data_IF_537759423769
#
_entry.id   IF_537759423769
#
_cell.length_a   1.000
_cell.length_b   1.000
_cell.length_c   1.000
_cell.angle_alpha   90.00
_cell.angle_beta   90.00
_cell.angle_gamma   90.00
#
_symmetry.space_group_name_H-M   'P 1'
#
loop_
_entity.id
_entity.type
_entity.pdbx_description
1 polymer ?
#
# COMPACT_ATOMS: atom_id res chain seq x y z
N UNK A 1 1.06 10.66 -3.09
CA UNK A 1 1.17 11.26 -4.26
C UNK A 1 0.36 10.77 -5.68
N UNK A 2 -0.65 11.66 -5.94
CA UNK A 2 -1.78 11.21 -7.55
C UNK A 2 -1.27 12.23 -8.14
N UNK A 3 -0.88 12.18 -9.32
CA UNK A 3 -0.89 12.72 -10.98
C UNK A 3 -1.65 13.30 -11.51
N UNK A 4 -1.93 14.51 -12.08
CA UNK A 4 -2.39 14.64 -12.90
C UNK A 4 -2.37 15.80 -13.97
N UNK A 5 -2.74 15.84 -15.29
CA UNK A 5 -2.19 16.98 -16.08
C UNK A 5 -2.21 17.86 -15.72
N UNK A 6 -2.54 18.81 -15.20
CA UNK A 6 -2.28 19.81 -14.41
C UNK A 6 -1.93 20.31 -13.09
N UNK A 7 -2.24 19.07 -11.98
CA UNK A 7 -2.33 19.09 -10.83
C UNK A 7 -1.76 18.49 -10.30
N UNK A 8 -0.55 17.92 -9.64
CA UNK A 8 -0.39 16.94 -8.82
C UNK A 8 -1.06 16.96 -7.19
N UNK A 9 -1.57 15.77 -6.74
CA UNK A 9 -2.28 16.11 -5.18
C UNK A 9 -1.07 15.64 -4.55
N UNK A 10 -0.56 16.04 -3.40
CA UNK A 10 0.12 15.19 -2.52
C UNK A 10 -0.61 15.17 -1.16
N UNK A 11 -0.57 14.48 -0.15
CA UNK A 11 -1.15 14.24 1.14
C UNK A 11 0.55 13.64 1.98
N UNK A 12 0.29 13.66 2.98
CA UNK A 12 1.60 13.19 4.48
C UNK A 12 1.01 12.91 5.53
N UNK A 13 1.61 11.46 5.74
CA UNK A 13 0.52 11.23 6.96
C UNK A 13 1.61 11.11 8.06
N UNK A 14 1.50 10.76 9.19
CA UNK A 14 2.34 10.34 10.35
C UNK A 14 2.14 9.76 11.05
N UNK A 15 2.41 8.40 12.01
CA UNK A 15 1.54 7.63 12.65
C UNK A 15 2.60 7.33 14.22
N UNK A 16 1.65 6.72 14.68
CA UNK A 16 1.71 6.44 15.85
C UNK A 16 1.96 4.71 16.09
N UNK A 17 2.39 4.04 16.93
CA UNK A 17 3.00 2.96 17.55
C UNK A 17 1.40 2.03 17.05
N UNK A 18 0.13 2.45 17.72
CA UNK A 18 -0.88 2.12 17.79
C UNK A 18 -1.73 2.51 16.50
N UNK A 19 -0.82 2.54 15.47
CA UNK A 19 -1.64 3.25 14.07
C UNK A 19 -2.54 4.15 14.27
N UNK A 20 -2.84 5.34 15.00
CA UNK A 20 -3.37 6.18 15.18
C UNK A 20 -2.66 7.29 14.50
N UNK A 21 -2.88 8.06 13.60
CA UNK A 21 -2.76 8.93 12.39
C UNK A 21 -3.00 10.23 12.16
N UNK A 22 -2.18 10.93 11.59
CA UNK A 22 -2.72 12.68 11.48
C UNK A 22 -1.71 13.13 10.47
N UNK A 23 -2.93 13.02 9.73
CA UNK A 23 -2.52 13.83 8.31
C UNK A 23 -1.88 15.37 8.38
N UNK A 24 -0.46 15.14 8.36
CA UNK A 24 0.02 16.54 8.78
C UNK A 24 0.74 17.64 7.92
N UNK A 25 0.35 17.29 6.31
CA UNK A 25 0.07 18.59 5.51
C UNK A 25 -0.76 17.80 4.07
N UNK A 26 -0.88 18.37 3.46
CA UNK A 26 -1.36 18.09 2.02
C UNK A 26 -1.55 19.46 0.99
N UNK A 27 -1.31 19.09 0.03
CA UNK A 27 -0.94 20.19 -1.14
C UNK A 27 -1.33 19.96 -2.49
N UNK A 28 -0.72 20.88 -3.34
CA UNK A 28 -0.24 20.70 -4.63
C UNK A 28 0.48 21.00 -5.41
N UNK A 29 1.33 20.50 -6.15
CA UNK A 29 1.55 21.40 -7.42
C UNK A 29 1.69 21.41 -8.60
N UNK A 30 1.38 22.73 -9.10
CA UNK A 30 1.07 22.30 -10.30
C UNK A 30 1.89 22.18 -11.65
N UNK A 31 1.76 22.06 -13.21
CA UNK A 31 1.81 21.17 -13.88
C UNK A 31 1.99 22.03 -14.80
N UNK A 32 3.02 22.56 -15.07
CA UNK A 32 2.86 23.54 -16.32
C UNK A 32 2.80 22.76 -17.67
N UNK A 33 2.19 22.04 -18.56
CA UNK A 33 1.89 21.12 -19.18
C UNK A 33 1.47 21.61 -20.69
N UNK A 34 1.16 22.92 -20.10
CA UNK A 34 0.72 23.58 -21.51
C UNK A 34 1.98 24.30 -22.31
N UNK A 35 2.61 24.58 -21.29
CA UNK A 35 3.86 25.83 -22.11
C UNK A 35 5.17 24.93 -21.98
N UNK A 36 5.32 23.52 -21.31
CA UNK A 36 6.67 22.35 -21.64
C UNK A 36 5.91 21.23 -22.16
N UNK A 37 4.72 21.03 -22.68
CA UNK A 37 4.60 19.76 -22.59
C UNK A 37 4.29 18.65 -21.28
N UNK A 38 3.71 17.72 -21.58
CA UNK A 38 2.65 16.75 -20.54
C UNK A 38 4.29 16.59 -19.20
N UNK A 39 4.75 15.32 -20.30
CA UNK A 39 5.53 14.56 -19.77
C UNK A 39 6.84 15.84 -18.83
N UNK A 40 7.45 16.67 -20.01
CA UNK A 40 8.61 17.65 -18.85
C UNK A 40 7.68 18.38 -18.07
N UNK A 41 6.77 18.85 -18.22
CA UNK A 41 6.09 19.46 -16.84
C UNK A 41 5.91 18.10 -15.38
N UNK A 42 5.22 17.19 -15.98
CA UNK A 42 5.70 16.26 -15.09
C UNK A 42 6.84 15.86 -14.12
N UNK A 43 7.83 15.47 -14.72
CA UNK A 43 9.08 15.38 -14.37
C UNK A 43 9.85 16.46 -13.34
N UNK A 44 9.44 17.80 -14.16
CA UNK A 44 9.82 19.17 -12.78
C UNK A 44 8.92 19.14 -12.09
N UNK A 45 7.43 18.71 -11.59
CA UNK A 45 6.40 18.43 -10.37
C UNK A 45 7.45 17.18 -9.85
N UNK A 46 7.41 15.94 -10.10
CA UNK A 46 7.86 14.96 -9.39
C UNK A 46 9.41 15.43 -9.01
N UNK A 47 10.57 16.18 -9.68
CA UNK A 47 11.51 16.53 -9.25
C UNK A 47 11.45 17.68 -7.60
N UNK A 48 10.22 18.55 -7.95
CA UNK A 48 10.14 19.33 -6.60
C UNK A 48 9.51 18.60 -5.86
N UNK A 49 8.65 17.60 -6.10
CA UNK A 49 8.14 16.82 -4.42
C UNK A 49 9.27 16.16 -4.34
N UNK A 50 10.15 15.60 -4.67
CA UNK A 50 11.81 14.68 -4.44
C UNK A 50 12.17 15.82 -3.62
N UNK A 51 12.26 17.02 -3.81
CA UNK A 51 13.11 18.05 -3.17
C UNK A 51 12.32 18.26 -1.96
N UNK A 52 11.24 18.43 -1.77
CA UNK A 52 9.91 18.20 -0.34
C UNK A 52 10.13 16.91 0.25
N UNK A 53 10.16 15.85 -0.29
CA UNK A 53 10.38 15.00 0.35
C UNK A 53 11.56 14.77 1.55
N UNK A 54 12.79 15.06 0.85
CA UNK A 54 14.50 15.14 1.22
C UNK A 54 14.31 16.41 2.17
N UNK A 55 13.68 17.61 1.91
CA UNK A 55 13.53 18.58 3.04
C UNK A 55 12.89 17.97 4.19
N UNK A 56 12.50 17.05 4.24
CA UNK A 56 11.35 16.67 5.70
C UNK A 56 10.55 17.20 5.95
N UNK A 57 10.12 16.79 7.21
CA UNK A 57 9.24 17.35 7.85
C UNK A 57 9.71 17.97 9.41
N UNK A 58 10.39 18.99 10.18
CA UNK A 58 10.23 19.59 11.21
C UNK A 58 9.34 18.82 12.60
N UNK A 59 10.20 18.05 13.74
CA UNK A 59 9.79 17.68 14.48
C UNK A 59 9.56 18.39 16.09
N UNK A 60 8.57 18.86 16.57
CA UNK A 60 8.26 18.90 17.59
C UNK A 60 9.04 18.91 18.85
N UNK A 61 10.14 19.55 19.42
CA UNK A 61 10.66 18.70 21.06
C UNK A 61 10.41 19.42 21.86
N UNK A 62 9.30 20.42 22.10
CA UNK A 62 8.73 21.22 23.05
C UNK A 62 6.96 20.89 22.93
N UNK A 63 6.31 20.35 23.79
CA UNK A 63 5.07 20.24 23.62
C UNK A 63 4.44 21.56 24.17
N UNK A 64 5.52 22.59 24.99
CA UNK A 64 4.81 24.41 25.71
C UNK A 64 4.98 24.81 24.41
N UNK A 65 6.07 25.14 23.29
CA UNK A 65 6.44 25.65 22.34
C UNK A 65 6.69 24.85 21.05
N UNK A 66 5.62 25.14 20.30
CA UNK A 66 5.54 24.25 19.41
C UNK A 66 6.63 24.96 18.10
N UNK A 67 7.03 26.17 18.10
CA UNK A 67 8.12 26.73 17.32
C UNK A 67 9.59 25.87 17.49
N UNK A 68 9.80 25.12 18.90
CA UNK A 68 11.19 24.47 18.99
C UNK A 68 10.55 23.22 17.93
N UNK A 69 11.68 22.99 17.14
CA UNK A 69 11.96 21.61 16.61
C UNK A 69 13.43 21.06 16.61
N UNK A 70 13.21 19.72 16.19
CA UNK A 70 14.48 19.09 16.17
C UNK A 70 15.34 19.55 14.62
N UNK A 71 16.69 19.83 15.05
CA UNK A 71 17.71 20.45 13.25
C UNK A 71 17.59 19.21 12.38
N UNK A 72 17.47 18.44 12.66
CA UNK A 72 17.20 17.41 11.52
C UNK A 72 15.67 17.19 11.43
N UNK A 73 15.21 17.41 10.13
CA UNK A 73 13.93 17.10 10.03
C UNK A 73 13.77 15.62 9.81
N UNK A 74 12.70 15.32 9.75
CA UNK A 74 11.74 13.85 9.98
C UNK A 74 12.09 13.61 7.89
N UNK A 75 12.80 12.80 7.45
CA UNK A 75 12.61 12.37 6.28
C UNK A 75 11.66 11.13 6.03
N UNK A 76 10.21 11.45 5.12
CA UNK A 76 9.18 10.40 5.13
C UNK A 76 9.85 9.39 4.88
N UNK A 77 9.65 8.02 5.43
CA UNK A 77 9.92 6.09 5.37
C UNK A 77 9.58 6.11 3.90
N UNK A 78 8.75 6.16 3.30
CA UNK A 78 8.24 6.12 1.69
C UNK A 78 7.15 7.23 1.69
N UNK A 79 7.69 7.31 -0.03
CA UNK A 79 6.14 7.98 -1.08
C UNK A 79 5.59 7.26 -2.05
N UNK A 80 4.42 6.85 -1.91
CA UNK A 80 4.25 6.10 -2.62
C UNK A 80 3.30 6.94 -3.92
N UNK A 81 3.78 7.00 -5.52
CA UNK A 81 3.44 7.50 -6.05
C UNK A 81 2.29 7.23 -7.16
N UNK A 82 0.88 7.39 -7.63
CA UNK A 82 0.15 6.78 -8.37
C UNK A 82 0.51 6.85 -9.68
N UNK A 83 0.42 5.74 -10.36
CA UNK A 83 1.17 5.51 -11.55
C UNK A 83 0.21 4.94 -12.42
N UNK A 84 -0.97 4.96 -11.89
CA UNK A 84 -2.40 4.93 -13.03
C UNK A 84 -2.48 5.76 -14.74
N UNK A 85 -1.76 7.02 -13.92
CA UNK A 85 -1.69 8.21 -15.35
C UNK A 85 -0.12 8.14 -15.32
N UNK A 86 0.09 8.53 -16.88
CA UNK A 86 1.88 8.60 -17.06
C UNK A 86 2.73 7.28 -16.52
N UNK A 87 2.17 6.20 -16.45
CA UNK A 87 3.23 4.72 -16.14
C UNK A 87 4.43 5.01 -16.00
N UNK A 88 4.97 4.81 -17.10
CA UNK A 88 6.37 5.06 -17.79
C UNK A 88 7.45 6.17 -17.48
N UNK A 89 6.80 7.21 -17.03
CA UNK A 89 6.85 8.45 -16.81
C UNK A 89 7.25 8.16 -15.24
N UNK A 90 6.57 7.35 -14.28
CA UNK A 90 6.37 7.64 -12.83
C UNK A 90 7.18 6.65 -12.49
N UNK A 91 7.44 5.39 -13.20
CA UNK A 91 8.55 4.20 -13.20
C UNK A 91 9.99 4.89 -12.96
N UNK A 92 10.27 5.78 -14.49
CA UNK A 92 11.34 5.99 -15.07
C UNK A 92 11.89 7.23 -13.50
N UNK A 93 10.84 8.34 -12.88
CA UNK A 93 11.03 9.15 -11.77
C UNK A 93 11.67 7.98 -10.78
N UNK A 94 10.79 7.35 -10.57
CA UNK A 94 10.85 6.18 -9.07
C UNK A 94 12.11 5.08 -9.11
N UNK A 95 12.66 4.90 -10.31
CA UNK A 95 14.12 4.47 -10.34
C UNK A 95 14.90 4.74 -9.92
N UNK A 96 15.51 6.21 -9.93
CA UNK A 96 16.31 7.30 -9.31
C UNK A 96 16.08 8.35 -8.36
N UNK A 97 15.19 8.14 -7.81
CA UNK A 97 14.35 8.80 -6.78
C UNK A 97 14.20 8.01 -5.51
N UNK A 98 15.27 8.77 -3.92
CA UNK A 98 15.23 7.66 -3.20
C UNK A 98 13.68 7.92 -2.58
N UNK A 99 13.61 6.48 -1.95
CA UNK A 99 12.36 6.55 -0.81
C UNK A 99 10.82 7.08 -1.76
N UNK A 100 10.71 6.97 -2.96
CA UNK A 100 9.74 6.85 -3.74
C UNK A 100 9.41 5.54 -4.94
N UNK A 101 7.61 5.07 -4.22
CA UNK A 101 7.45 3.97 -5.34
C UNK A 101 6.49 3.91 -5.96
N UNK A 102 6.24 3.29 -7.22
CA UNK A 102 4.87 3.70 -8.23
C UNK A 102 3.92 2.62 -7.37
N UNK A 103 2.83 2.99 -6.85
CA UNK A 103 1.28 2.18 -7.15
C UNK A 103 0.27 2.37 -7.99
N UNK A 104 -0.35 0.93 -7.72
CA UNK A 104 -1.47 1.06 -8.68
C UNK A 104 -2.52 1.08 -7.81
N UNK A 105 -3.73 1.42 -7.69
CA UNK A 105 -5.07 1.10 -7.18
C UNK A 105 -6.03 0.11 -7.98
N UNK A 106 -6.68 -0.86 -7.81
CA UNK A 106 -7.13 -2.37 -8.07
C UNK A 106 -8.53 -2.18 -7.32
N UNK A 107 -9.74 -2.08 -7.81
CA UNK A 107 -11.13 -2.43 -6.98
C UNK A 107 -10.77 -3.72 -6.95
N UNK A 108 -11.78 -4.40 -6.39
CA UNK A 108 -12.30 -5.47 -6.31
C UNK A 108 -13.00 -6.01 -7.64
N UNK A 109 -13.61 -5.28 -8.53
CA UNK A 109 -13.61 -5.92 -9.81
C UNK A 109 -12.58 -6.29 -10.59
N UNK A 110 -11.49 -5.77 -10.45
CA UNK A 110 -10.20 -5.56 -11.32
C UNK A 110 -9.28 -7.02 -10.66
N UNK A 111 -9.68 -7.26 -9.37
CA UNK A 111 -8.68 -7.98 -8.08
C UNK A 111 -9.66 -9.23 -9.29
N UNK A 112 -11.25 -9.23 -9.71
CA UNK A 112 -11.72 -10.21 -9.68
C UNK A 112 -11.03 -11.73 -11.38
N UNK A 113 -10.73 -10.69 -12.14
CA UNK A 113 -10.41 -11.06 -13.35
C UNK A 113 -9.26 -11.39 -13.42
N UNK A 114 -7.97 -11.26 -12.07
CA UNK A 114 -6.75 -11.63 -12.24
C UNK A 114 -6.20 -12.29 -11.18
N UNK A 115 -7.11 -12.87 -10.47
CA UNK A 115 -6.54 -14.15 -9.30
C UNK A 115 -7.35 -15.07 -9.19
N UNK A 116 -8.49 -15.37 -10.21
CA UNK A 116 -8.96 -16.40 -10.44
C UNK A 116 -8.57 -17.45 -11.14
N UNK A 117 -7.42 -16.85 -12.43
CA UNK A 117 -6.51 -18.06 -13.36
C UNK A 117 -5.62 -17.38 -13.43
N UNK A 118 -4.68 -16.83 -12.35
CA UNK A 118 -2.96 -16.92 -12.23
C UNK A 118 -2.34 -17.44 -11.31
N UNK A 119 -1.95 -19.17 -11.95
CA UNK A 119 -0.64 -19.73 -11.05
C UNK A 119 0.49 -18.77 -10.52
N UNK A 120 0.95 -19.23 -9.81
CA UNK A 120 1.49 -18.09 -8.75
C UNK A 120 2.64 -18.24 -9.76
N UNK A 121 3.07 -17.08 -10.77
CA UNK A 121 3.95 -17.14 -11.81
C UNK A 121 5.51 -17.00 -10.97
N UNK A 122 6.31 -18.08 -11.35
CA UNK A 122 7.41 -18.17 -10.33
C UNK A 122 8.30 -17.14 -10.83
N UNK A 123 7.94 -16.06 -12.31
CA UNK A 123 9.14 -15.40 -12.73
C UNK A 123 8.76 -13.61 -11.35
N UNK A 124 7.73 -13.52 -10.49
CA UNK A 124 7.91 -12.48 -9.58
C UNK A 124 8.46 -13.20 -8.28
N UNK A 125 10.03 -12.99 -8.57
CA UNK A 125 11.15 -13.57 -7.36
C UNK A 125 10.85 -12.74 -6.40
N UNK A 126 9.99 -11.67 -5.91
CA UNK A 126 10.70 -10.66 -4.80
C UNK A 126 8.64 -10.22 -4.38
N UNK A 127 7.79 -10.96 -4.35
CA UNK A 127 6.47 -10.62 -4.20
C UNK A 127 6.38 -10.29 -2.75
N UNK A 128 5.95 -9.52 -1.97
CA UNK A 128 6.04 -8.79 -0.36
C UNK A 128 4.13 -8.90 -0.55
N UNK A 129 3.63 -9.31 0.23
CA UNK A 129 2.15 -9.82 0.47
C UNK A 129 1.91 -8.83 2.03
N UNK A 130 1.25 -7.94 1.85
CA UNK A 130 0.59 -7.28 3.36
C UNK A 130 -0.77 -7.42 3.17
N UNK A 131 -1.52 -6.34 3.77
CA UNK A 131 -2.99 -6.49 4.70
C UNK A 131 -3.86 -5.45 3.14
N UNK A 132 -4.13 -5.84 2.28
CA UNK A 132 -4.54 -5.93 1.03
C UNK A 132 -4.14 -4.75 -0.01
N UNK A 133 -2.98 -5.34 -0.04
CA UNK A 133 -1.60 -4.47 -1.06
C UNK A 133 -0.36 -5.62 -1.17
N UNK A 134 0.35 -5.73 -2.34
CA UNK A 134 1.44 -6.61 -2.66
C UNK A 134 2.71 -5.65 -3.27
N UNK A 135 3.54 -5.86 -2.68
CA UNK A 135 5.00 -5.08 -3.20
C UNK A 135 5.83 -5.94 -4.23
N UNK A 136 5.68 -5.69 -5.61
CA UNK A 136 5.68 -6.93 -6.75
C UNK A 136 7.06 -6.68 -7.50
N UNK A 137 8.55 -6.73 -7.47
CA UNK A 137 9.72 -6.35 -8.30
C UNK A 137 9.24 -7.20 -10.26
N UNK A 138 9.38 -5.71 -10.60
CA UNK A 138 9.02 -5.83 -12.31
C UNK A 138 10.70 -6.19 -12.63
N UNK A 139 10.55 -7.29 -13.47
CA UNK A 139 12.11 -7.87 -13.82
C UNK A 139 12.99 -6.77 -14.83
N UNK A 140 11.73 -6.77 -15.46
CA UNK A 140 12.04 -5.65 -17.31
C UNK A 140 12.18 -4.25 -16.86
N UNK A 141 11.34 -3.91 -16.05
CA UNK A 141 11.43 -2.31 -15.50
C UNK A 141 11.99 -1.91 -14.38
N UNK A 142 13.10 -2.95 -13.14
CA UNK A 142 13.87 -2.62 -12.57
C UNK A 142 13.77 -2.10 -11.39
N UNK A 143 12.16 -2.04 -11.05
CA UNK A 143 11.49 -0.96 -10.23
C UNK A 143 10.48 -2.30 -9.30
N UNK A 144 10.34 -1.78 -7.93
CA UNK A 144 8.92 -2.47 -7.28
C UNK A 144 7.85 -1.76 -7.43
N UNK A 145 6.94 -2.45 -7.88
CA UNK A 145 5.23 -2.02 -7.99
C UNK A 145 4.50 -2.37 -6.64
N UNK A 146 3.67 -1.01 -6.35
CA UNK A 146 2.69 -1.66 -5.25
C UNK A 146 1.55 -1.62 -5.75
N UNK A 147 1.09 -2.41 -5.78
CA UNK A 147 -0.18 -3.02 -6.13
C UNK A 147 -1.64 -3.01 -4.98
N UNK A 148 -2.24 -1.93 -4.76
CA UNK A 148 -2.69 -1.73 -3.44
C UNK A 148 -4.81 -1.70 -4.01
N UNK A 149 -5.44 -2.70 -2.91
CA UNK A 149 -6.30 -2.56 -3.42
C UNK A 149 -7.36 -1.74 -2.31
N UNK A 150 -8.08 -0.99 -3.69
CA UNK A 150 -8.15 0.77 -3.38
C UNK A 150 -9.43 0.68 -2.78
N UNK A 151 -10.62 -0.32 -2.51
CA UNK A 151 -11.73 -0.44 -1.74
C UNK A 151 -11.39 -0.61 -0.41
N UNK A 152 -10.25 -2.09 -0.02
CA UNK A 152 -10.00 -1.89 1.57
C UNK A 152 -9.70 -0.61 2.00
N UNK A 153 -8.69 -0.04 1.28
CA UNK A 153 -7.60 0.77 1.73
C UNK A 153 -8.59 2.40 2.10
N UNK A 154 -9.16 2.55 0.93
CA UNK A 154 -10.36 3.18 1.20
C UNK A 154 -11.63 3.26 2.25
N UNK A 155 -11.88 2.20 2.38
CA UNK A 155 -13.07 1.58 3.74
C UNK A 155 -12.22 1.49 5.53
N UNK A 156 -10.71 1.39 5.32
CA UNK A 156 -9.70 0.99 5.93
C UNK A 156 -9.68 2.91 6.23
N UNK A 157 -9.51 4.09 5.08
CA UNK A 157 -9.18 5.12 5.57
C UNK A 157 -10.65 5.96 6.23
N UNK A 158 -12.35 5.51 5.95
CA UNK A 158 -13.12 6.30 6.47
C UNK A 158 -13.52 5.89 7.83
N UNK A 159 -12.99 4.37 7.93
CA UNK A 159 -13.11 3.89 9.58
C UNK A 159 -11.95 4.43 10.49
N UNK A 160 -11.14 4.76 10.04
CA UNK A 160 -9.99 5.80 10.73
C UNK A 160 -10.43 7.30 11.21
N UNK A 161 -11.12 7.79 10.24
CA UNK A 161 -11.96 8.97 9.90
C UNK A 161 -12.93 9.00 11.37
N UNK A 162 -13.87 8.08 11.09
CA UNK A 162 -15.56 7.36 11.90
C UNK A 162 -14.62 7.18 13.78
N UNK A 163 -13.38 6.94 14.02
CA UNK A 163 -13.11 6.23 15.02
C UNK A 163 -13.00 7.37 15.95
N UNK A 164 -13.22 7.16 17.49
CA UNK A 164 -14.11 8.51 17.85
C UNK A 164 -11.62 8.76 18.53
N UNK A 165 -11.70 9.77 19.18
CA UNK A 165 -10.00 10.86 18.99
C UNK A 165 -9.59 10.21 20.20
N UNK A 166 -9.79 9.45 21.17
CA UNK A 166 -9.33 8.64 22.12
C UNK A 166 -9.47 7.25 22.08
N UNK A 167 -9.41 6.66 20.78
CA UNK A 167 -9.16 5.28 20.72
C UNK A 167 -8.59 4.87 19.33
N UNK A 168 -7.13 3.80 19.79
CA UNK A 168 -6.46 3.62 18.82
C UNK A 168 -6.50 3.62 17.47
N UNK A 169 -5.68 3.92 16.64
CA UNK A 169 -6.37 4.25 15.19
C UNK A 169 -6.76 5.56 14.51
N UNK A 170 -7.32 6.73 15.68
CA UNK A 170 -7.86 7.34 14.84
C UNK A 170 -7.32 8.30 14.33
N UNK A 171 -7.81 8.73 13.22
CA UNK A 171 -7.07 9.86 11.85
C UNK A 171 -7.48 11.08 12.28
N UNK A 172 -6.56 11.92 12.84
CA UNK A 172 -6.34 13.79 12.63
C UNK A 172 -6.13 14.44 11.75
N UNK A 173 -6.54 15.71 11.83
CA UNK A 173 -5.63 16.90 10.87
C UNK A 173 -4.90 17.81 11.72
N UNK A 174 -3.82 18.36 10.83
CA UNK A 174 -3.52 19.31 11.18
C UNK A 174 -4.01 20.13 11.77
N UNK A 175 -3.55 21.36 12.62
CA UNK A 175 -4.96 22.46 12.92
C UNK A 175 -4.98 23.41 11.97
N UNK A 176 -5.44 24.17 11.25
CA UNK A 176 -5.99 24.77 10.28
C UNK A 176 -7.57 25.02 10.58
N UNK A 177 -7.71 26.53 10.05
CA UNK A 177 -9.34 27.03 9.95
C UNK A 177 -10.03 26.17 9.12
N UNK A 178 -10.88 25.58 10.05
CA UNK A 178 -11.97 24.23 8.93
C UNK A 178 -12.62 24.52 8.07
N UNK A 179 -12.44 26.21 7.41
CA UNK A 179 -13.24 26.26 5.55
C UNK A 179 -10.93 25.77 4.84
N UNK A 180 -10.39 25.75 5.66
CA UNK A 180 -8.93 25.67 4.78
C UNK A 180 -8.98 23.87 4.53
N UNK A 181 -9.55 23.01 4.94
CA UNK A 181 -9.97 21.67 5.04
C UNK A 181 -11.21 21.07 4.47
N UNK A 182 -12.00 22.15 3.83
CA UNK A 182 -13.33 21.55 3.13
C UNK A 182 -12.72 21.49 1.58
N UNK A 183 -12.10 21.64 1.14
CA UNK A 183 -11.30 20.99 -0.30
C UNK A 183 -10.86 19.51 0.06
N UNK A 184 -10.27 19.18 0.48
CA UNK A 184 -9.63 18.01 1.47
C UNK A 184 -10.79 17.08 1.44
N UNK A 185 -11.82 17.54 2.33
CA UNK A 185 -13.13 16.87 2.98
C UNK A 185 -14.29 16.23 1.55
N UNK A 186 -13.92 17.82 0.71
CA UNK A 186 -14.94 17.15 -0.45
C UNK A 186 -14.22 15.91 -1.25
N UNK A 187 -13.06 16.13 -1.20
CA UNK A 187 -12.02 14.69 -1.81
C UNK A 187 -12.96 13.63 -1.09
N UNK A 188 -12.46 13.36 -0.31
CA UNK A 188 -12.52 12.23 0.62
C UNK A 188 -14.13 11.74 0.63
N UNK A 189 -14.72 12.63 0.55
CA UNK A 189 -16.48 12.41 0.16
C UNK A 189 -17.08 12.12 -0.99
N UNK A 190 -16.03 12.32 -2.05
CA UNK A 190 -16.00 12.33 -3.56
C UNK A 190 -16.45 10.63 -4.08
N UNK A 191 -16.39 9.94 -3.16
CA UNK A 191 -16.98 8.38 -3.52
C UNK A 191 -17.44 7.90 -2.01
N UNK A 192 -18.84 6.83 -2.74
CA UNK A 192 -19.61 6.20 -1.42
C UNK A 192 -19.11 4.71 -1.63
N UNK A 193 -19.24 3.86 -0.19
CA UNK A 193 -19.07 2.60 -0.03
C UNK A 193 -20.62 2.31 -0.60
N UNK A 194 -20.51 1.13 -1.51
CA UNK A 194 -21.53 0.34 -1.65
C UNK A 194 -21.00 -1.10 -1.50
N UNK A 195 -22.21 -1.88 -1.09
CA UNK A 195 -21.86 -3.49 -1.03
C UNK A 195 -22.74 -3.97 -2.02
N UNK A 196 -22.55 -4.87 -2.73
CA UNK A 196 -22.88 -5.26 -3.76
C UNK A 196 -22.37 -7.25 -3.41
N UNK A 197 -23.59 -8.17 -4.01
CA UNK A 197 -23.09 -9.51 -4.00
C UNK A 197 -22.04 -9.77 -5.80
N UNK A 198 -21.63 -10.42 -5.27
CA UNK A 198 -20.78 -10.90 -6.34
C UNK A 198 -21.18 -12.31 -6.56
N UNK A 199 -21.07 -12.90 -7.09
CA UNK A 199 -21.60 -14.75 -7.26
C UNK A 199 -19.94 -15.19 -7.30
N UNK A 200 -20.18 -15.90 -6.51
CA UNK A 200 -18.65 -16.49 -6.22
C UNK A 200 -18.10 -16.38 -5.38
N UNK A 201 -17.85 -14.57 -4.58
CA UNK A 201 -17.36 -13.86 -3.49
C UNK A 201 -18.11 -13.70 -2.74
N UNK A 202 -19.27 -13.58 -2.69
CA UNK A 202 -20.30 -13.13 -1.70
C UNK A 202 -20.61 -11.57 -1.84
N UNK A 203 -20.85 -10.93 -0.61
CA UNK A 203 -21.14 -9.41 -0.31
C UNK A 203 -19.96 -9.20 -0.56
N UNK A 204 -18.99 -8.18 -1.39
CA UNK A 204 -17.93 -7.24 -1.26
C UNK A 204 -18.18 -5.91 -1.35
N UNK A 205 -17.47 -5.02 -0.61
CA UNK A 205 -17.64 -3.61 -0.47
C UNK A 205 -16.90 -3.07 -1.94
N UNK A 206 -17.24 -2.00 -2.65
CA UNK A 206 -17.03 -1.19 -3.33
C UNK A 206 -17.12 -0.30 -2.77
N UNK A 207 -16.31 1.25 -3.89
CA UNK A 207 -16.21 2.54 -3.46
C UNK A 207 -16.33 2.95 -4.93
N UNK A 208 -17.83 3.66 -4.92
CA UNK A 208 -18.37 4.28 -6.19
C UNK A 208 -17.92 5.83 -6.35
N UNK A 209 -17.45 6.19 -7.20
CA UNK A 209 -17.13 7.98 -7.65
C UNK A 209 -18.20 8.69 -8.28
N UNK A 210 -18.72 9.55 -7.17
CA UNK A 210 -20.14 10.52 -7.37
C UNK A 210 -19.76 11.39 -7.78
N UNK A 211 -18.23 12.00 -7.54
CA UNK A 211 -17.90 13.50 -7.84
C UNK A 211 -16.13 13.15 -8.52
N UNK A 212 -16.17 14.11 -9.61
CA UNK A 212 -15.14 14.02 -10.36
C UNK A 212 -13.30 14.10 -9.06
N UNK A 213 -13.52 15.13 -8.46
CA UNK A 213 -12.34 15.67 -7.88
C UNK A 213 -11.79 14.45 -6.79
N UNK A 214 -11.45 13.33 -7.01
CA UNK A 214 -10.68 11.96 -5.87
C UNK A 214 -9.70 12.51 -5.37
N UNK A 215 -8.59 13.32 -6.20
CA UNK A 215 -7.56 12.71 -6.02
C UNK A 215 -6.78 12.67 -5.04
N UNK A 216 -7.33 13.36 -3.78
CA UNK A 216 -6.83 13.20 -1.99
C UNK A 216 -6.88 12.44 -1.67
N UNK A 217 -7.83 11.72 -1.82
CA UNK A 217 -8.47 10.44 -1.11
C UNK A 217 -7.67 9.24 -1.98
N UNK A 218 -7.40 9.35 -3.03
CA UNK A 218 -6.62 8.38 -3.63
C UNK A 218 -4.98 8.47 -3.76
N UNK A 219 -4.45 9.29 -2.89
CA UNK A 219 -3.02 9.59 -2.44
C UNK A 219 -3.21 8.80 -1.03
N UNK A 220 -4.03 9.85 -0.25
CA UNK A 220 -4.21 9.02 1.16
C UNK A 220 -4.51 7.56 1.33
N UNK A 221 -5.28 7.14 0.36
CA UNK A 221 -4.89 5.17 1.01
C UNK A 221 -3.80 4.68 0.46
N UNK A 222 -3.14 5.20 -0.92
CA UNK A 222 -1.51 4.83 -0.80
C UNK A 222 -0.66 5.25 0.25
N UNK A 223 -1.49 6.61 1.09
CA UNK A 223 -0.38 6.43 2.00
C UNK A 223 -0.41 5.80 3.26
N UNK A 224 -2.09 5.70 3.40
CA UNK A 224 -2.13 4.54 5.21
C UNK A 224 -1.51 3.26 4.75
N UNK A 225 -1.93 2.69 3.39
CA UNK A 225 -1.22 1.40 2.59
C UNK A 225 0.39 1.73 3.01
N UNK A 226 1.05 2.58 2.59
CA UNK A 226 3.02 2.70 2.76
C UNK A 226 3.11 2.86 4.08
N UNK A 227 2.44 3.29 5.29
CA UNK A 227 2.42 3.28 6.35
C UNK A 227 2.30 2.11 7.16
N UNK A 228 1.17 0.87 6.63
CA UNK A 228 1.45 -0.22 6.97
C UNK A 228 2.29 -0.88 6.32
N UNK A 229 2.99 -0.49 4.95
CA UNK A 229 3.96 -1.43 4.25
C UNK A 229 5.65 -0.72 5.29
N UNK A 230 5.26 -0.08 6.34
CA UNK A 230 6.18 0.42 7.08
C UNK A 230 6.06 0.01 8.43
N UNK A 231 5.12 -1.00 8.67
CA UNK A 231 5.34 -1.44 9.83
C UNK A 231 4.03 -1.26 10.83
N UNK A 232 3.41 -0.18 10.39
CA UNK A 232 2.56 -0.06 11.57
C UNK A 232 1.14 -0.60 11.56
N UNK A 233 0.92 -1.09 12.72
CA UNK A 233 -0.15 -1.93 12.85
C UNK A 233 -1.18 -2.01 13.98
N UNK A 234 -2.48 -1.79 13.87
CA UNK A 234 -3.88 -1.75 15.04
C UNK A 234 -3.80 -2.78 15.70
N UNK A 235 -3.85 -4.22 15.16
CA UNK A 235 -3.61 -4.91 15.96
C UNK A 235 -1.92 -5.62 16.58
N UNK A 236 -1.31 -6.28 17.16
CA UNK A 236 -0.37 -6.89 16.70
C UNK A 236 -1.04 -7.89 16.49
N UNK A 237 -0.33 -7.88 14.93
CA UNK A 237 -0.42 -9.03 14.46
C UNK A 237 0.79 -9.99 14.91
N UNK A 238 0.19 -10.82 15.71
CA UNK A 238 1.39 -12.23 16.01
C UNK A 238 1.90 -12.54 14.58
N UNK A 239 3.19 -12.13 14.29
CA UNK A 239 4.20 -12.84 13.32
C UNK A 239 4.18 -14.15 14.16
N UNK A 240 3.55 -15.22 13.69
CA UNK A 240 4.00 -16.40 13.44
C UNK A 240 4.67 -16.07 12.19
N UNK A 241 6.27 -16.73 12.94
CA UNK A 241 7.42 -16.71 12.60
C UNK A 241 7.37 -17.92 11.25
N UNK A 242 7.17 -18.18 9.92
CA UNK A 242 7.02 -19.01 9.23
C UNK A 242 7.78 -20.44 9.65
N UNK A 243 7.56 -21.60 10.08
CA UNK A 243 8.38 -22.34 10.25
C UNK A 243 9.42 -22.17 9.41
N UNK A 244 10.47 -22.30 9.55
CA UNK A 244 11.32 -22.51 8.65
C UNK A 244 11.40 -23.59 7.75
N UNK A 245 11.13 -23.20 6.17
CA UNK A 245 10.65 -24.26 5.58
C UNK A 245 11.93 -25.58 5.31
N UNK A 246 11.48 -26.55 5.50
CA UNK A 246 12.03 -27.90 5.45
C UNK A 246 12.95 -28.02 4.26
N UNK A 247 13.72 -28.06 4.11
CA UNK A 247 14.94 -28.09 3.26
C UNK A 247 14.22 -29.28 2.32
N UNK A 248 14.25 -28.76 0.96
CA UNK A 248 14.26 -30.19 0.13
C UNK A 248 14.98 -31.45 0.09
N UNK A 249 15.96 -31.10 1.03
CA UNK A 249 17.61 -32.04 1.26
C UNK A 249 16.42 -33.27 2.16
N UNK A 250 15.97 -32.24 3.60
CA UNK A 250 15.47 -33.24 4.68
C UNK A 250 14.03 -33.79 4.50
N UNK A 251 12.96 -32.78 3.18
CA UNK A 251 12.06 -34.21 3.26
C UNK A 251 12.41 -35.21 1.87
N UNK A 252 13.37 -34.87 1.12
CA UNK A 252 13.85 -35.96 0.45
C UNK A 252 14.41 -37.47 1.51
N UNK A 253 15.68 -37.24 2.46
CA UNK A 253 15.68 -37.61 3.48
C UNK A 253 14.73 -38.94 4.22
N UNK A 254 13.97 -37.96 4.91
CA UNK A 254 12.77 -38.50 5.40
C UNK A 254 12.06 -39.30 4.58
N UNK A 255 12.01 -39.33 3.22
CA UNK A 255 11.54 -40.16 2.39
C UNK A 255 11.82 -41.05 1.76
N UNK A 256 13.50 -41.12 2.03
CA UNK A 256 14.16 -42.15 2.08
C UNK A 256 14.26 -43.40 3.29
N UNK A 257 14.09 -42.52 4.45
CA UNK A 257 13.86 -43.36 5.28
C UNK A 257 12.95 -44.33 5.35
N UNK A 258 11.57 -43.68 5.21
CA UNK A 258 10.56 -44.65 4.92
C UNK A 258 10.47 -45.28 3.53
N UNK A 259 10.86 -45.36 2.98
CA UNK A 259 11.12 -46.08 1.68
C UNK A 259 12.30 -47.51 2.31
N UNK A 260 12.60 -47.44 3.25
CA UNK A 260 13.37 -48.57 3.77
C UNK A 260 12.40 -49.36 4.51
N UNK A 261 11.60 -49.28 5.44
CA UNK A 261 10.85 -50.14 5.91
C UNK A 261 10.00 -50.61 5.17
N UNK A 262 10.39 -52.12 4.82
CA UNK A 262 9.29 -53.31 4.53
C UNK A 262 8.50 -53.41 5.78
N UNK A 263 6.97 -52.93 5.84
CA UNK A 263 5.96 -53.67 6.67
C UNK A 263 6.01 -55.00 6.34
N UNK A 264 6.78 -55.93 6.91
CA UNK A 264 6.64 -57.04 6.65
C UNK A 264 5.50 -58.06 7.64
N UNK A 265 4.45 -57.30 8.57
CA UNK A 265 3.24 -58.08 8.74
C UNK A 265 2.37 -57.73 7.97
N UNK A 266 2.28 -56.61 6.82
CA UNK A 266 1.64 -56.46 5.71
C UNK A 266 1.90 -57.36 4.56
N UNK A 267 3.06 -57.43 4.53
CA UNK A 267 3.55 -58.68 3.52
C UNK A 267 3.01 -60.30 3.69
N UNK A 268 2.99 -60.38 4.75
CA UNK A 268 3.07 -61.81 5.51
C UNK A 268 1.66 -61.67 5.16
N UNK A 269 0.76 -60.89 5.81
CA UNK A 269 -0.98 -61.18 5.85
C UNK A 269 -0.91 -60.84 4.37
N UNK A 270 -0.74 -60.74 3.19
CA UNK A 270 -0.55 -60.50 1.95
C UNK A 270 -0.33 -61.70 1.17
N UNK A 271 0.47 -62.42 2.00
CA UNK A 271 1.10 -63.90 1.58
C UNK A 271 0.20 -65.14 1.68
N UNK A 272 -0.73 -65.17 2.92
CA UNK A 272 -1.51 -65.58 4.03
C UNK A 272 -2.75 -65.81 2.48
N UNK A 273 -2.96 -64.59 2.40
CA UNK A 273 -4.57 -64.04 1.41
C UNK A 273 -4.58 -64.75 0.47
N UNK A 274 -2.79 -65.05 -0.56
CA UNK A 274 -3.66 -65.41 -1.92
C UNK A 274 -2.07 -66.89 -2.08
N UNK A 275 -1.66 -67.49 -1.21
CA UNK A 275 -1.38 -68.55 -1.49
C UNK A 275 -2.19 -69.57 -0.36
#
# INVERSE_FOLDING_TARGET
>A
MDLGKYLCHLITVAWLQDASCHIVDYGRIEVASVDLGVERALMLALTEYQNLLLAGYPLGIDKQDPTRVEQNPFIPNQAWIDAGYMTELVYKFCRVSQGCLPAVGRSVLQVGRQQQDKPVNHHTRHRRIGEDYSLNYLQEQHITLAEVNADHWKSWVHQRLETPLDQPGAMTLFQALSHEHLSLAKHLTSERKVEEFMPGRGVVTRWERIRKNNYWFDALYNACAAGHASGVRLLEEYRVKPEPRRKMSEVAEDKRRQRGTIDHERWDEMRRRWG
#
